data_IF_566491546392
#
_entry.id   IF_566491546392
#
_cell.length_a   1.000
_cell.length_b   1.000
_cell.length_c   1.000
_cell.angle_alpha   90.00
_cell.angle_beta   90.00
_cell.angle_gamma   90.00
#
_symmetry.space_group_name_H-M   'P 1'
#
loop_
_entity.id
_entity.type
_entity.pdbx_description
1 polymer ?
#
# COMPACT_ATOMS: atom_id res chain seq x y z
N UNK A 1 -35.32 -71.20 -14.97
CA UNK A 1 -36.58 -71.76 -15.11
C UNK A 1 -36.86 -71.61 -13.35
N UNK A 2 -37.65 -70.53 -13.21
CA UNK A 2 -38.71 -70.68 -12.56
C UNK A 2 -38.59 -71.16 -11.09
N UNK A 3 -38.61 -70.84 -10.31
CA UNK A 3 -39.48 -70.19 -9.31
C UNK A 3 -39.06 -69.76 -8.08
N UNK A 4 -39.24 -68.31 -6.74
CA UNK A 4 -40.71 -68.72 -6.34
C UNK A 4 -40.08 -68.23 -4.59
N UNK A 5 -40.51 -67.13 -4.06
CA UNK A 5 -41.07 -66.93 -3.12
C UNK A 5 -40.25 -67.68 -1.51
N UNK A 6 -40.48 -66.64 -0.05
CA UNK A 6 -41.03 -65.25 -0.08
C UNK A 6 -40.50 -64.48 1.65
N UNK A 7 -40.54 -63.65 1.66
CA UNK A 7 -40.97 -62.99 3.03
C UNK A 7 -40.05 -63.43 4.36
N UNK A 8 -39.51 -62.36 4.91
CA UNK A 8 -39.39 -61.89 6.26
C UNK A 8 -38.75 -60.24 6.65
N UNK A 9 -39.39 -59.38 7.35
CA UNK A 9 -39.06 -58.10 7.42
C UNK A 9 -38.19 -57.91 8.86
N UNK A 10 -37.00 -57.20 9.07
CA UNK A 10 -36.71 -56.52 9.99
C UNK A 10 -35.93 -55.02 10.11
N UNK A 11 -36.33 -54.25 10.50
CA UNK A 11 -35.77 -52.61 10.41
C UNK A 11 -34.62 -52.73 11.52
N UNK A 12 -33.09 -52.09 10.65
CA UNK A 12 -32.70 -51.64 11.78
C UNK A 12 -31.25 -50.76 11.16
N UNK A 13 -31.30 -48.89 10.84
CA UNK A 13 -30.52 -48.55 10.73
C UNK A 13 -29.00 -48.47 11.23
N UNK A 14 -28.06 -48.31 10.59
CA UNK A 14 -27.01 -47.99 10.77
C UNK A 14 -26.51 -46.93 10.18
N UNK A 15 -26.28 -45.81 10.82
CA UNK A 15 -25.56 -44.41 10.36
C UNK A 15 -24.09 -44.99 10.07
N UNK A 16 -23.41 -44.28 9.20
CA UNK A 16 -22.00 -43.97 9.43
C UNK A 16 -22.38 -42.56 9.42
N UNK A 17 -21.43 -42.46 10.68
CA UNK A 17 -21.16 -41.02 10.99
C UNK A 17 -19.48 -40.94 10.60
N UNK A 18 -19.67 -39.44 9.45
CA UNK A 18 -18.48 -38.92 9.32
C UNK A 18 -18.17 -38.59 10.38
N UNK A 19 -16.92 -38.89 11.61
CA UNK A 19 -16.21 -37.87 12.29
C UNK A 19 -15.65 -37.01 11.41
N UNK A 20 -16.34 -35.34 12.22
CA UNK A 20 -15.29 -34.10 11.25
C UNK A 20 -14.04 -34.13 11.49
N UNK A 21 -13.27 -33.70 10.88
CA UNK A 21 -12.00 -33.71 11.51
C UNK A 21 -11.64 -32.65 12.12
N UNK A 22 -11.03 -32.38 13.49
CA UNK A 22 -11.32 -31.25 14.48
C UNK A 22 -10.39 -29.97 14.06
N UNK A 23 -9.66 -29.96 12.96
CA UNK A 23 -9.64 -29.02 11.70
C UNK A 23 -10.56 -27.98 11.27
N UNK A 24 -11.41 -28.57 11.13
CA UNK A 24 -12.80 -27.96 10.97
C UNK A 24 -13.85 -28.04 11.39
N UNK A 25 -14.84 -26.98 11.49
CA UNK A 25 -16.01 -26.45 12.01
C UNK A 25 -17.04 -26.01 11.34
N UNK A 26 -17.70 -26.55 11.37
CA UNK A 26 -19.46 -26.48 10.43
C UNK A 26 -19.80 -25.38 10.47
N UNK A 27 -20.15 -24.33 9.86
CA UNK A 27 -21.19 -23.17 10.74
C UNK A 27 -22.48 -23.41 10.49
N UNK A 28 -22.67 -23.00 12.04
CA UNK A 28 -24.38 -22.46 12.34
C UNK A 28 -23.88 -22.02 13.25
N UNK A 29 -25.39 -21.05 13.81
CA UNK A 29 -25.83 -20.51 12.47
C UNK A 29 -26.59 -19.06 13.28
N UNK A 30 -27.05 -17.95 12.39
CA UNK A 30 -27.90 -17.87 12.42
C UNK A 30 -28.07 -17.51 10.46
N UNK A 31 -29.50 -17.15 10.46
CA UNK A 31 -30.15 -16.98 9.01
C UNK A 31 -30.52 -15.70 8.66
N UNK A 32 -29.58 -15.61 7.54
CA UNK A 32 -29.65 -14.85 6.19
C UNK A 32 -29.72 -15.85 5.02
N UNK A 33 -30.81 -15.20 4.41
CA UNK A 33 -31.13 -15.93 3.23
C UNK A 33 -30.28 -15.25 1.78
N UNK A 34 -29.00 -16.26 2.18
CA UNK A 34 -27.67 -16.27 0.65
C UNK A 34 -27.89 -17.26 -0.42
N UNK A 35 -28.08 -17.26 -1.04
CA UNK A 35 -28.13 -18.40 -2.30
C UNK A 35 -26.68 -19.25 -2.79
N UNK A 36 -25.47 -18.48 -1.59
CA UNK A 36 -24.16 -19.39 -1.94
C UNK A 36 -23.82 -20.17 -0.44
N UNK A 37 -23.40 -21.12 -0.93
CA UNK A 37 -22.66 -21.73 0.36
C UNK A 37 -21.88 -20.98 0.93
N UNK A 38 -22.16 -21.24 2.35
CA UNK A 38 -21.41 -20.58 4.01
C UNK A 38 -20.06 -21.31 3.64
N UNK A 39 -18.82 -20.32 3.58
CA UNK A 39 -17.50 -20.74 4.31
C UNK A 39 -17.36 -21.28 5.26
N UNK A 40 -16.69 -21.76 5.42
CA UNK A 40 -15.84 -23.15 6.30
C UNK A 40 -15.14 -21.89 7.72
N UNK A 41 -14.71 -22.53 8.71
CA UNK A 41 -14.07 -22.04 9.51
C UNK A 41 -12.92 -22.53 10.00
N UNK A 42 -11.46 -22.32 9.95
CA UNK A 42 -10.54 -22.95 10.14
C UNK A 42 -9.86 -23.14 11.55
N UNK A 43 -9.89 -23.99 12.71
CA UNK A 43 -9.38 -23.78 13.65
C UNK A 43 -7.85 -24.04 14.02
N UNK A 44 -7.41 -22.62 13.76
CA UNK A 44 -5.70 -22.67 13.78
C UNK A 44 -5.33 -23.78 15.15
N UNK A 45 -4.06 -23.79 15.14
CA UNK A 45 -3.27 -25.00 16.34
C UNK A 45 -3.74 -23.64 17.04
N UNK A 46 -3.24 -22.67 17.49
CA UNK A 46 -3.42 -21.56 18.90
C UNK A 46 -5.07 -21.80 19.46
N UNK A 47 -5.57 -22.25 18.83
CA UNK A 47 -6.84 -21.84 18.44
C UNK A 47 -7.50 -23.16 19.26
N UNK A 48 -7.16 -24.25 19.13
CA UNK A 48 -7.04 -25.65 19.85
C UNK A 48 -7.42 -25.59 21.15
N UNK A 49 -6.27 -25.03 22.02
CA UNK A 49 -6.37 -25.37 23.17
C UNK A 49 -7.62 -24.69 23.79
N UNK A 50 -8.62 -23.98 23.15
CA UNK A 50 -9.63 -23.28 23.99
C UNK A 50 -10.88 -23.86 23.41
N UNK A 51 -12.08 -24.98 24.43
CA UNK A 51 -13.10 -24.85 24.42
C UNK A 51 -13.93 -23.72 23.63
N UNK A 52 -13.97 -24.01 22.40
CA UNK A 52 -15.13 -23.00 21.18
C UNK A 52 -16.51 -23.26 21.79
N UNK A 53 -16.76 -24.19 22.15
CA UNK A 53 -18.34 -24.51 23.34
C UNK A 53 -18.34 -23.92 24.26
N UNK A 54 -17.37 -24.08 25.02
CA UNK A 54 -17.36 -23.01 26.55
C UNK A 54 -17.45 -21.62 26.52
N UNK A 55 -18.88 -21.13 27.16
CA UNK A 55 -18.84 -19.48 27.56
C UNK A 55 -17.90 -19.40 27.52
N UNK A 56 -16.82 -20.14 29.13
CA UNK A 56 -15.93 -19.51 29.78
C UNK A 56 -14.71 -19.17 29.15
N UNK A 57 -14.48 -19.66 28.21
CA UNK A 57 -13.36 -19.95 27.49
C UNK A 57 -13.08 -18.65 26.75
N UNK A 58 -11.67 -18.35 26.67
CA UNK A 58 -11.10 -17.28 26.15
C UNK A 58 -11.69 -16.70 24.78
N UNK A 59 -11.80 -17.44 24.00
CA UNK A 59 -12.67 -17.56 22.90
C UNK A 59 -13.88 -18.72 22.60
N UNK A 60 -14.76 -18.38 22.19
CA UNK A 60 -15.82 -18.87 22.10
C UNK A 60 -16.91 -18.35 20.91
N UNK A 61 -17.95 -19.77 20.43
CA UNK A 61 -19.12 -19.33 19.81
C UNK A 61 -19.90 -17.89 20.35
N UNK A 62 -20.23 -18.13 21.89
CA UNK A 62 -21.16 -17.29 21.90
C UNK A 62 -20.59 -15.66 21.75
N UNK A 63 -19.43 -15.51 21.88
CA UNK A 63 -18.52 -14.48 22.13
C UNK A 63 -18.21 -14.09 20.46
N UNK A 64 -19.07 -14.86 19.56
CA UNK A 64 -18.53 -14.42 17.80
C UNK A 64 -19.75 -14.21 16.84
N UNK A 65 -19.18 -13.74 15.86
CA UNK A 65 -20.09 -13.27 14.80
C UNK A 65 -19.54 -13.41 13.31
N UNK A 66 -20.31 -13.22 12.44
CA UNK A 66 -19.78 -13.35 10.98
C UNK A 66 -20.64 -13.02 9.90
N UNK A 67 -19.43 -12.51 8.75
CA UNK A 67 -19.81 -12.03 7.90
C UNK A 67 -19.91 -13.06 6.73
N UNK A 68 -20.27 -13.40 5.10
CA UNK A 68 -20.26 -14.20 4.60
C UNK A 68 -18.43 -14.66 3.96
N UNK A 69 -17.57 -13.81 4.46
CA UNK A 69 -16.28 -13.75 4.05
C UNK A 69 -15.41 -13.53 5.55
N UNK A 70 -15.89 -13.32 6.61
CA UNK A 70 -14.88 -13.15 7.77
C UNK A 70 -16.01 -14.09 9.16
N UNK A 71 -14.87 -14.30 9.92
CA UNK A 71 -15.52 -14.72 11.51
C UNK A 71 -14.76 -13.44 12.39
N UNK A 72 -15.09 -13.30 13.68
CA UNK A 72 -14.86 -12.39 14.52
C UNK A 72 -14.89 -12.88 15.49
N UNK A 73 -14.14 -13.19 16.61
CA UNK A 73 -14.33 -13.51 17.61
C UNK A 73 -13.82 -12.43 18.59
N UNK A 74 -14.24 -12.02 19.79
CA UNK A 74 -14.05 -11.09 20.95
C UNK A 74 -13.91 -11.94 22.26
N UNK A 75 -12.82 -11.16 23.07
CA UNK A 75 -12.92 -11.72 24.52
C UNK A 75 -14.13 -11.92 25.95
N UNK A 76 -13.69 -12.67 26.27
CA UNK A 76 -15.18 -13.13 27.09
C UNK A 76 -15.53 -11.34 28.29
N UNK A 77 -14.03 -10.64 28.76
CA UNK A 77 -14.94 -9.64 29.18
C UNK A 77 -15.42 -8.81 28.48
N UNK A 78 -15.73 -8.69 27.64
CA UNK A 78 -16.83 -8.37 26.39
C UNK A 78 -18.25 -7.81 26.64
N UNK A 79 -18.38 -9.19 27.22
CA UNK A 79 -19.74 -10.02 27.11
C UNK A 79 -20.65 -10.17 25.65
N UNK A 80 -21.84 -10.85 25.92
CA UNK A 80 -22.75 -11.15 24.43
C UNK A 80 -22.70 -9.70 23.27
N UNK A 81 -22.78 -8.39 24.18
CA UNK A 81 -22.53 -7.32 23.78
C UNK A 81 -21.61 -6.12 23.81
N UNK A 82 -20.64 -6.17 22.73
CA UNK A 82 -19.45 -5.32 22.67
C UNK A 82 -19.67 -3.86 22.91
N UNK A 83 -20.80 -3.44 22.53
CA UNK A 83 -20.94 -2.27 22.82
C UNK A 83 -21.08 -1.21 24.07
N UNK A 84 -21.58 -2.26 25.34
CA UNK A 84 -21.71 -1.64 26.32
C UNK A 84 -21.04 -2.57 27.86
N UNK A 85 -19.56 -2.83 27.10
CA UNK A 85 -18.26 -3.77 27.85
C UNK A 85 -18.29 -3.42 29.32
N UNK A 86 -17.53 -3.71 30.26
CA UNK A 86 -17.07 -3.09 31.50
C UNK A 86 -15.57 -2.03 30.69
N UNK A 87 -15.36 -1.05 31.77
CA UNK A 87 -14.09 -0.68 31.38
C UNK A 87 -13.07 -1.39 31.92
N UNK A 88 -11.87 -1.18 31.18
CA UNK A 88 -10.16 -1.73 31.44
C UNK A 88 -9.81 -0.66 32.13
N UNK A 89 -9.20 -0.65 33.37
CA UNK A 89 -8.19 0.46 33.81
C UNK A 89 -9.18 1.95 33.46
N UNK A 90 -10.24 1.89 33.79
CA UNK A 90 -10.80 3.10 33.44
C UNK A 90 -11.40 3.37 32.07
N UNK A 91 -10.74 3.11 31.13
CA UNK A 91 -10.93 3.49 29.76
C UNK A 91 -11.94 2.63 29.12
N UNK A 92 -12.87 3.02 27.98
CA UNK A 92 -13.90 2.45 27.67
C UNK A 92 -13.64 1.72 26.70
N UNK A 93 -14.00 0.17 26.94
CA UNK A 93 -13.64 -1.06 26.02
C UNK A 93 -14.64 -1.09 24.79
N UNK A 94 -15.68 -0.76 24.67
CA UNK A 94 -16.72 -0.91 23.62
C UNK A 94 -15.94 -0.83 22.15
N UNK A 95 -16.48 -1.56 21.24
CA UNK A 95 -16.58 -1.26 19.78
C UNK A 95 -17.64 -1.73 19.06
N UNK A 96 -17.57 -0.95 17.90
CA UNK A 96 -18.69 -0.88 16.43
C UNK A 96 -19.30 -2.08 16.26
N UNK A 97 -19.60 -3.27 16.23
CA UNK A 97 -19.35 -4.65 15.80
C UNK A 97 -20.19 -4.29 14.55
N UNK A 98 -20.90 -3.84 14.41
CA UNK A 98 -22.06 -3.48 13.15
C UNK A 98 -21.29 -2.84 12.37
N UNK A 99 -20.65 -1.74 12.67
CA UNK A 99 -19.35 -1.44 11.70
C UNK A 99 -18.02 -1.90 11.31
N UNK A 100 -17.64 -2.47 12.40
CA UNK A 100 -16.49 -3.81 12.05
C UNK A 100 -16.58 -4.65 10.70
N UNK A 101 -18.12 -5.40 10.97
CA UNK A 101 -18.46 -5.99 10.05
C UNK A 101 -18.52 -5.66 8.87
N UNK A 102 -19.38 -4.75 8.59
CA UNK A 102 -19.69 -3.65 7.36
C UNK A 102 -18.63 -3.22 6.41
N UNK A 103 -17.72 -2.55 7.85
CA UNK A 103 -16.36 -2.10 7.16
C UNK A 103 -15.22 -2.97 6.56
N UNK A 104 -15.12 -4.14 7.01
CA UNK A 104 -14.41 -5.22 6.60
C UNK A 104 -14.61 -6.23 5.97
N UNK A 105 -15.81 -6.39 5.45
CA UNK A 105 -16.32 -7.16 4.19
C UNK A 105 -16.10 -6.39 3.23
N UNK A 106 -16.40 -4.42 3.19
CA UNK A 106 -16.30 -4.13 2.40
C UNK A 106 -14.65 -4.28 1.52
N UNK A 107 -13.76 -3.65 2.59
CA UNK A 107 -12.17 -3.79 2.04
C UNK A 107 -11.82 -5.31 1.60
N UNK A 108 -12.70 -6.20 2.69
CA UNK A 108 -12.03 -7.91 1.60
C UNK A 108 -12.31 -8.02 0.57
N UNK A 109 -13.87 -7.72 0.38
CA UNK A 109 -14.36 -7.30 -0.93
C UNK A 109 -13.63 -6.89 -2.32
N UNK A 110 -13.19 -5.54 -1.60
CA UNK A 110 -12.95 -4.52 -2.63
C UNK A 110 -11.22 -5.50 -3.03
N UNK A 111 -10.15 -5.89 -1.80
CA UNK A 111 -9.04 -6.94 -1.81
C UNK A 111 -9.13 -8.26 -3.06
N UNK A 112 -10.42 -8.40 -2.26
CA UNK A 112 -10.87 -9.93 -3.52
C UNK A 112 -10.82 -9.44 -4.81
N UNK A 113 -11.72 -8.69 -4.85
CA UNK A 113 -12.64 -9.19 -6.25
C UNK A 113 -11.74 -7.78 -7.13
N UNK A 114 -11.56 -6.78 -6.94
CA UNK A 114 -10.62 -5.56 -7.33
C UNK A 114 -9.41 -6.01 -7.68
N UNK A 115 -8.92 -5.87 -6.60
CA UNK A 115 -7.04 -5.91 -6.18
C UNK A 115 -6.50 -7.16 -7.02
N UNK A 116 -7.68 -8.01 -6.56
CA UNK A 116 -7.34 -9.59 -6.99
C UNK A 116 -5.94 -9.85 -5.88
N UNK A 117 -6.13 -9.37 -4.75
CA UNK A 117 -4.85 -10.44 -3.75
C UNK A 117 -5.36 -11.74 -4.00
N UNK A 118 -6.37 -12.40 -4.01
CA UNK A 118 -6.42 -13.51 -4.41
C UNK A 118 -7.13 -13.98 -5.44
N UNK A 119 -6.95 -15.21 -5.84
CA UNK A 119 -7.40 -15.89 -7.34
C UNK A 119 -8.79 -16.85 -7.31
N UNK A 120 -8.97 -17.41 -7.89
CA UNK A 120 -10.31 -18.04 -8.05
C UNK A 120 -9.51 -19.72 -7.70
N UNK A 121 -9.81 -20.33 -6.08
CA UNK A 121 -9.21 -21.86 -5.72
C UNK A 121 -8.26 -21.50 -4.49
N UNK A 122 -8.43 -20.08 -4.14
CA UNK A 122 -7.80 -19.70 -3.27
C UNK A 122 -8.26 -20.25 -1.67
N UNK A 123 -7.46 -20.50 -0.51
CA UNK A 123 -7.89 -20.94 0.49
C UNK A 123 -9.56 -20.01 0.85
N UNK A 124 -8.68 -18.95 0.97
CA UNK A 124 -9.85 -17.52 1.72
C UNK A 124 -10.76 -17.70 0.57
N UNK A 125 -10.78 -18.69 -0.29
CA UNK A 125 -12.35 -18.96 -0.75
C UNK A 125 -13.06 -20.04 -0.57
N UNK A 126 -12.68 -21.05 0.36
CA UNK A 126 -13.30 -21.97 1.28
C UNK A 126 -13.58 -21.71 2.16
N UNK A 127 -12.40 -20.91 3.56
CA UNK A 127 -12.28 -20.51 4.75
C UNK A 127 -12.81 -19.03 4.69
N UNK A 128 -13.33 -18.27 5.93
CA UNK A 128 -13.11 -17.18 5.91
C UNK A 128 -11.94 -16.94 6.72
N UNK A 129 -11.78 -15.56 6.81
CA UNK A 129 -10.47 -15.14 6.87
C UNK A 129 -11.13 -14.83 8.74
N UNK A 130 -9.73 -14.25 9.78
CA UNK A 130 -10.72 -14.27 11.19
C UNK A 130 -10.31 -13.06 11.57
N UNK A 131 -10.94 -11.95 12.75
CA UNK A 131 -10.99 -10.88 13.13
C UNK A 131 -10.61 -11.53 14.86
N UNK A 132 -9.92 -10.94 15.76
CA UNK A 132 -9.44 -11.22 16.74
C UNK A 132 -9.86 -10.23 17.59
N UNK A 133 -10.48 -10.15 18.50
CA UNK A 133 -10.46 -8.56 19.47
C UNK A 133 -10.09 -9.07 20.68
N UNK A 134 -8.93 -8.11 21.26
CA UNK A 134 -8.59 -8.23 22.49
C UNK A 134 -8.85 -7.99 23.45
N UNK A 135 -8.98 -8.19 24.57
CA UNK A 135 -9.66 -6.88 25.99
C UNK A 135 -8.42 -6.78 26.40
N UNK A 136 -7.39 -5.53 25.74
CA UNK A 136 -6.57 -4.79 26.53
C UNK A 136 -6.65 -3.39 26.09
N UNK A 137 -5.51 -2.83 26.68
CA UNK A 137 -5.04 -1.31 26.20
C UNK A 137 -4.07 -1.20 25.30
N UNK A 138 -3.50 -2.45 24.65
CA UNK A 138 -2.16 -2.27 24.14
C UNK A 138 -2.68 -1.68 22.59
N UNK A 139 -1.62 -1.05 22.22
CA UNK A 139 -2.17 -0.29 21.16
C UNK A 139 -1.92 -1.45 19.88
N UNK A 140 -2.05 -2.41 19.90
CA UNK A 140 -2.23 -3.73 18.97
C UNK A 140 -2.93 -4.17 17.85
N UNK A 141 -2.57 -3.53 16.48
CA UNK A 141 -3.66 -3.63 15.42
C UNK A 141 -2.39 -4.82 14.31
N UNK A 142 -2.63 -5.73 13.88
CA UNK A 142 -2.06 -6.80 13.18
C UNK A 142 -2.57 -7.63 12.42
N UNK A 143 -2.33 -7.68 11.02
CA UNK A 143 -2.91 -8.05 9.96
C UNK A 143 -1.72 -9.59 10.01
N UNK A 144 -1.62 -10.83 9.18
CA UNK A 144 -1.51 -11.60 8.98
C UNK A 144 -2.29 -13.01 8.35
N UNK A 145 -1.42 -14.49 8.60
CA UNK A 145 -1.91 -15.49 8.53
C UNK A 145 -2.23 -16.46 10.05
N UNK A 146 -3.15 -17.14 9.94
CA UNK A 146 -3.16 -18.40 11.15
C UNK A 146 -2.15 -19.69 10.41
N UNK A 147 -1.07 -20.22 10.89
CA UNK A 147 -0.60 -21.27 10.55
C UNK A 147 -0.25 -21.29 8.93
N UNK A 148 0.16 -20.12 8.82
CA UNK A 148 0.21 -20.34 7.02
C UNK A 148 -0.13 -20.60 6.28
N UNK A 149 -2.03 -20.60 6.76
CA UNK A 149 -3.14 -20.85 5.55
C UNK A 149 -3.88 -19.94 5.51
N UNK A 150 -4.58 -19.21 6.54
CA UNK A 150 -5.54 -18.26 6.36
C UNK A 150 -5.67 -17.00 6.94
N UNK A 151 -5.66 -15.77 6.11
CA UNK A 151 -5.65 -14.56 6.60
C UNK A 151 -6.13 -14.10 7.74
N UNK A 152 -5.81 -13.47 9.25
CA UNK A 152 -6.40 -13.08 9.92
C UNK A 152 -6.00 -11.30 10.16
N UNK A 153 -6.32 -10.95 11.23
CA UNK A 153 -6.32 -9.98 12.19
C UNK A 153 -6.51 -10.04 13.36
N UNK A 154 -5.60 -9.29 13.87
CA UNK A 154 -5.38 -9.06 15.52
C UNK A 154 -5.54 -8.00 16.39
N UNK A 155 -6.90 -7.32 16.76
CA UNK A 155 -6.94 -5.86 17.29
C UNK A 155 -7.47 -5.57 18.27
N UNK A 156 -7.18 -4.64 19.17
CA UNK A 156 -7.49 -3.62 20.23
C UNK A 156 -8.48 -2.72 20.19
N UNK A 157 -9.66 -2.79 21.08
CA UNK A 157 -10.67 -1.86 20.56
C UNK A 157 -9.98 -0.05 20.20
N UNK A 158 -8.86 0.42 20.53
CA UNK A 158 -8.09 1.65 20.69
C UNK A 158 -8.11 1.70 19.14
N UNK A 159 -7.79 0.75 18.83
CA UNK A 159 -7.34 0.42 16.94
C UNK A 159 -8.80 0.55 15.74
N UNK A 160 -10.46 0.25 16.63
CA UNK A 160 -11.23 0.06 15.91
C UNK A 160 -12.22 0.79 16.41
N UNK A 161 -11.81 1.97 17.06
CA UNK A 161 -13.51 3.11 17.37
C UNK A 161 -13.51 4.16 16.24
N UNK A 162 -12.24 4.10 15.11
CA UNK A 162 -12.64 4.67 13.91
C UNK A 162 -13.47 4.34 13.20
N UNK A 163 -14.49 5.64 12.45
CA UNK A 163 -15.97 4.61 11.94
C UNK A 163 -14.68 4.34 10.05
N UNK A 164 -14.03 5.14 9.99
CA UNK A 164 -13.56 4.38 8.88
C UNK A 164 -12.70 3.73 8.45
N UNK A 165 -12.02 2.85 10.11
CA UNK A 165 -11.27 2.04 10.22
C UNK A 165 -10.15 1.52 9.43
N UNK A 166 -9.63 2.93 8.96
CA UNK A 166 -8.33 2.92 8.48
C UNK A 166 -7.04 2.29 9.07
N UNK A 167 -6.96 1.56 10.10
CA UNK A 167 -6.03 0.66 11.01
C UNK A 167 -5.89 -0.58 10.31
N UNK A 168 -7.33 -0.94 10.38
CA UNK A 168 -7.98 -2.43 9.69
C UNK A 168 -7.83 -2.53 8.44
N UNK A 169 -8.17 -1.41 7.33
CA UNK A 169 -8.17 -1.71 5.50
C UNK A 169 -6.52 -2.02 5.65
N UNK A 170 -5.43 -1.00 6.07
CA UNK A 170 -4.16 -1.62 6.32
C UNK A 170 -3.66 -3.37 6.65
N UNK A 171 -4.14 -3.48 8.14
CA UNK A 171 -3.66 -4.59 8.30
C UNK A 171 -4.50 -5.74 7.74
N UNK A 172 -5.36 -5.43 7.12
CA UNK A 172 -5.98 -6.42 6.44
C UNK A 172 -5.57 -6.56 4.97
N UNK A 173 -4.95 -5.52 4.47
CA UNK A 173 -3.73 -5.78 3.63
C UNK A 173 -2.46 -6.88 3.67
N UNK A 174 -1.91 -6.25 4.84
CA UNK A 174 -0.99 -7.29 5.28
C UNK A 174 -1.75 -8.78 5.25
N UNK A 175 -2.73 -9.23 5.63
CA UNK A 175 -3.80 -10.86 5.51
C UNK A 175 -3.76 -11.02 4.54
N UNK A 176 -4.06 -10.02 3.25
CA UNK A 176 -4.06 -10.48 1.66
C UNK A 176 -2.81 -10.67 1.27
N UNK A 177 -1.80 -9.85 1.57
CA UNK A 177 0.04 -9.96 1.34
C UNK A 177 -0.22 -11.79 1.27
N UNK A 178 -0.03 -11.98 2.52
CA UNK A 178 0.64 -13.08 3.14
C UNK A 178 -0.43 -14.30 2.57
N UNK A 179 -1.72 -13.76 2.50
CA UNK A 179 -2.68 -14.90 1.43
C UNK A 179 -1.96 -15.31 0.40
N UNK A 180 -1.19 -14.42 -0.18
CA UNK A 180 -0.71 -15.08 -1.58
C UNK A 180 0.32 -16.10 -1.06
N UNK A 181 1.08 -16.22 -0.31
CA UNK A 181 2.25 -16.93 0.40
C UNK A 181 0.99 -18.42 0.85
N UNK A 182 -0.09 -18.44 1.54
CA UNK A 182 -0.59 -19.20 2.15
C UNK A 182 -1.23 -19.91 1.11
N UNK A 183 -1.43 -19.43 -0.12
CA UNK A 183 -2.24 -19.99 -1.09
C UNK A 183 -0.77 -20.80 -2.38
N UNK A 184 0.04 -20.86 -1.57
CA UNK A 184 1.06 -20.67 -2.38
C UNK A 184 1.17 -20.58 -4.11
N UNK A 185 0.61 -19.30 -4.23
CA UNK A 185 0.61 -18.46 -5.67
C UNK A 185 1.76 -17.74 -5.57
N UNK A 186 3.05 -17.18 -4.98
CA UNK A 186 4.17 -16.67 -5.42
C UNK A 186 4.75 -16.65 -3.62
N UNK A 187 5.70 -16.06 -3.39
CA UNK A 187 7.04 -16.38 -2.58
C UNK A 187 7.09 -14.39 -2.39
N UNK A 188 6.42 -13.70 -3.19
CA UNK A 188 7.18 -12.40 -3.01
C UNK A 188 8.43 -12.13 -3.11
N UNK A 189 9.42 -11.76 -2.01
CA UNK A 189 10.75 -11.43 -1.38
C UNK A 189 11.31 -12.26 -0.35
N UNK A 190 10.43 -12.93 0.29
CA UNK A 190 10.77 -12.54 1.69
C UNK A 190 10.57 -12.02 2.85
N UNK A 191 10.12 -10.80 2.74
CA UNK A 191 9.87 -10.02 3.31
C UNK A 191 10.24 -8.81 2.86
N UNK A 192 9.72 -7.48 2.67
CA UNK A 192 10.19 -6.21 2.02
C UNK A 192 9.47 -5.17 2.54
N UNK A 193 9.39 -3.68 2.94
CA UNK A 193 9.25 -2.81 3.10
C UNK A 193 7.94 -2.31 1.98
N UNK A 194 8.08 -2.94 0.87
CA UNK A 194 6.99 -3.06 -0.18
C UNK A 194 5.49 -3.02 0.56
N UNK A 195 5.49 -4.22 1.44
CA UNK A 195 4.87 -4.68 2.44
C UNK A 195 3.71 -3.64 2.89
N UNK A 196 4.25 -2.53 3.64
CA UNK A 196 4.12 -1.33 4.23
C UNK A 196 2.99 -0.71 3.05
N UNK A 197 4.45 -0.44 2.14
CA UNK A 197 3.88 0.75 1.35
C UNK A 197 2.45 -0.25 0.21
N UNK A 198 2.25 -0.86 0.36
CA UNK A 198 1.60 -1.71 -0.71
C UNK A 198 0.14 -1.38 0.66
N UNK A 199 0.06 -1.71 1.47
CA UNK A 199 -0.93 -1.60 2.98
C UNK A 199 -1.33 -0.48 3.18
N UNK A 200 -0.41 0.91 3.23
CA UNK A 200 -0.72 1.94 3.04
C UNK A 200 -1.75 2.44 1.61
N UNK A 201 -1.29 1.86 0.55
CA UNK A 201 -1.54 2.13 -1.00
C UNK A 201 -3.33 1.27 -0.63
N UNK A 202 -3.27 -0.08 -0.37
CA UNK A 202 -4.64 -0.86 -0.44
C UNK A 202 -5.72 -0.01 0.51
N UNK A 203 -5.17 0.50 1.68
CA UNK A 203 -6.38 1.27 2.75
C UNK A 203 -6.56 2.58 1.60
N UNK A 204 -5.62 3.49 1.55
CA UNK A 204 -6.03 4.77 0.62
C UNK A 204 -6.81 4.20 -0.86
N UNK A 205 -6.60 3.13 -1.41
CA UNK A 205 -7.78 2.80 -2.39
C UNK A 205 -9.19 2.59 -1.67
N UNK A 206 -9.66 1.93 -0.61
CA UNK A 206 -10.79 1.63 0.16
C UNK A 206 -11.27 3.25 0.87
N UNK A 207 -10.40 4.31 1.30
CA UNK A 207 -10.77 5.08 2.21
C UNK A 207 -10.08 6.36 1.53
N UNK A 208 -10.75 7.03 0.17
CA UNK A 208 -9.94 8.09 -0.42
C UNK A 208 -9.33 9.19 0.09
N UNK A 209 -9.84 9.85 1.54
CA UNK A 209 -9.77 10.76 2.37
C UNK A 209 -8.53 10.52 3.21
N UNK A 210 -7.63 9.62 3.29
CA UNK A 210 -6.60 9.28 3.98
C UNK A 210 -5.76 9.63 4.10
N UNK A 211 -5.08 10.68 3.28
CA UNK A 211 -4.65 11.88 3.57
C UNK A 211 -5.32 12.90 3.87
N UNK A 212 -6.16 13.02 4.06
CA UNK A 212 -6.48 14.22 5.64
C UNK A 212 -6.68 13.13 6.81
N UNK A 213 -6.77 12.05 7.04
CA UNK A 213 -7.47 10.93 8.11
C UNK A 213 -5.94 11.28 9.23
N UNK A 214 -4.93 10.41 7.94
CA UNK A 214 -3.73 10.75 8.61
C UNK A 214 -3.09 11.68 8.33
N UNK A 215 -2.89 12.85 8.10
CA UNK A 215 -2.27 13.82 7.12
C UNK A 215 -0.56 13.78 7.96
N UNK A 216 -0.59 13.41 8.85
CA UNK A 216 0.93 13.23 9.69
C UNK A 216 1.75 12.24 8.55
N UNK A 217 0.97 11.13 7.84
CA UNK A 217 1.93 10.70 6.64
C UNK A 217 2.29 11.10 5.94
N UNK A 218 1.46 12.00 4.77
CA UNK A 218 1.42 13.15 4.38
C UNK A 218 2.56 14.00 4.52
N UNK A 219 2.83 14.62 5.32
CA UNK A 219 3.82 15.88 6.50
C UNK A 219 5.26 15.17 6.03
N UNK A 220 5.34 14.05 6.23
CA UNK A 220 6.13 13.07 6.58
C UNK A 220 7.06 12.59 5.25
N UNK A 221 6.19 12.28 4.44
CA UNK A 221 6.75 12.46 3.23
C UNK A 221 7.12 13.38 2.38
N UNK A 222 6.64 14.47 2.89
CA UNK A 222 7.10 15.87 2.04
C UNK A 222 8.09 15.80 2.44
N UNK A 223 9.12 16.09 3.43
CA UNK A 223 10.16 16.16 4.06
C UNK A 223 11.12 14.83 4.02
N UNK A 224 10.71 13.62 3.61
CA UNK A 224 11.44 12.80 3.01
C UNK A 224 11.43 12.12 1.33
N UNK A 225 11.01 13.25 0.57
CA UNK A 225 11.00 12.99 -0.74
C UNK A 225 12.19 12.42 -1.48
N UNK A 226 12.85 13.40 -1.11
CA UNK A 226 14.73 13.27 -1.36
C UNK A 226 15.21 11.38 -1.18
N UNK A 227 14.42 10.98 -0.42
CA UNK A 227 14.99 9.49 -0.24
C UNK A 227 14.78 8.59 -0.65
N UNK A 228 15.08 7.18 -0.90
CA UNK A 228 15.24 6.30 -2.32
C UNK A 228 13.93 5.76 -2.29
N UNK A 229 13.66 5.41 -3.04
CA UNK A 229 12.46 4.80 -3.22
C UNK A 229 12.56 2.80 -2.70
N UNK A 230 11.79 2.93 -1.56
CA UNK A 230 11.96 1.46 -0.60
C UNK A 230 12.59 1.65 0.64
N UNK A 231 12.66 3.10 0.45
CA UNK A 231 13.71 3.77 2.07
C UNK A 231 12.90 3.35 3.31
N UNK A 232 13.31 2.47 4.33
CA UNK A 232 12.48 2.29 5.61
C UNK A 232 12.04 3.88 6.52
N UNK A 233 12.17 4.91 6.43
CA UNK A 233 12.00 5.53 6.80
C UNK A 233 10.65 6.43 5.93
N UNK A 234 10.45 6.10 4.63
CA UNK A 234 9.53 6.49 3.63
C UNK A 234 8.85 5.20 3.76
N UNK A 235 8.32 4.01 4.06
CA UNK A 235 7.81 2.77 3.59
C UNK A 235 6.01 3.06 4.26
N UNK A 236 5.94 3.87 4.99
CA UNK A 236 4.49 3.70 5.90
C UNK A 236 3.96 5.13 5.19
N UNK A 237 4.68 5.80 4.20
CA UNK A 237 4.46 7.51 3.78
C UNK A 237 4.13 7.49 2.23
N UNK A 238 4.34 6.56 1.40
CA UNK A 238 4.88 6.69 -0.02
C UNK A 238 4.39 5.90 -0.99
N UNK A 239 2.61 5.33 -0.93
CA UNK A 239 1.99 4.40 -1.83
C UNK A 239 1.92 5.29 -3.02
N UNK A 240 2.28 6.37 -3.58
CA UNK A 240 1.88 7.29 -4.65
C UNK A 240 2.43 6.18 -6.44
N UNK A 241 3.83 5.82 -5.93
CA UNK A 241 4.18 5.04 -6.75
C UNK A 241 3.60 3.74 -7.13
N UNK A 242 3.18 3.25 -6.09
CA UNK A 242 2.26 1.72 -6.59
C UNK A 242 0.79 2.18 -7.05
N UNK A 243 0.32 3.68 -6.88
CA UNK A 243 -0.88 4.46 -7.67
C UNK A 243 -0.69 4.66 -9.05
N UNK A 244 0.26 5.29 -8.92
CA UNK A 244 0.96 5.09 -10.53
C UNK A 244 1.02 3.79 -11.09
N UNK A 245 1.72 2.70 -10.90
CA UNK A 245 2.17 1.67 -11.70
C UNK A 245 0.76 0.67 -11.96
N UNK A 246 -0.46 1.09 -11.04
CA UNK A 246 -1.58 0.81 -11.30
C UNK A 246 -2.52 1.32 -12.24
N UNK A 247 -2.65 2.28 -12.15
CA UNK A 247 -3.04 3.48 -13.01
C UNK A 247 -2.28 2.71 -14.93
N UNK A 248 -1.04 2.35 -14.87
CA UNK A 248 -0.70 1.69 -16.23
C UNK A 248 -1.00 0.62 -15.79
N UNK A 249 -0.80 0.14 -15.39
CA UNK A 249 -0.87 -1.84 -15.82
C UNK A 249 -2.12 -2.60 -14.84
N UNK A 250 -3.32 -1.54 -14.30
CA UNK A 250 -4.40 -2.20 -13.74
C UNK A 250 -4.35 -2.59 -12.01
N UNK A 251 -5.19 -2.13 -11.45
CA UNK A 251 -5.41 -2.20 -10.15
C UNK A 251 -4.34 -3.63 -9.86
N UNK A 252 -4.87 -4.93 -10.29
CA UNK A 252 -4.60 -6.27 -10.24
C UNK A 252 -2.97 -6.80 -10.42
N UNK A 253 -2.01 -5.47 -11.04
CA UNK A 253 -0.98 -5.48 -11.36
C UNK A 253 -0.08 -5.54 -10.10
N UNK A 254 -0.53 -4.82 -8.99
CA UNK A 254 0.15 -4.63 -7.59
C UNK A 254 0.35 -6.62 -7.22
N UNK A 255 -0.99 -6.89 -7.01
CA UNK A 255 -0.96 -8.37 -6.77
C UNK A 255 -0.03 -9.62 -7.90
N UNK A 256 -0.56 -8.85 -8.96
CA UNK A 256 0.46 -9.79 -9.91
C UNK A 256 2.02 -9.46 -9.37
N UNK A 257 2.33 -8.64 -9.22
CA UNK A 257 3.93 -8.34 -8.78
C UNK A 257 4.26 -8.84 -7.59
N UNK A 258 3.60 -8.95 -6.68
CA UNK A 258 3.62 -10.15 -5.41
C UNK A 258 4.10 -11.48 -5.79
N UNK A 259 3.24 -12.16 -6.85
CA UNK A 259 2.93 -13.41 -6.97
C UNK A 259 4.55 -14.13 -7.93
N UNK A 260 4.64 -12.64 -8.78
CA UNK A 260 6.17 -12.85 -9.45
C UNK A 260 7.16 -12.59 -8.68
N UNK A 261 7.10 -12.16 -7.50
CA UNK A 261 8.20 -11.43 -6.71
C UNK A 261 9.00 -12.95 -6.12
N UNK A 262 10.17 -12.57 -6.50
CA UNK A 262 11.38 -13.85 -6.09
C UNK A 262 12.07 -13.65 -4.73
N UNK A 263 12.52 -14.65 -3.71
CA UNK A 263 13.88 -14.33 -2.88
C UNK A 263 14.70 -14.02 -3.68
N UNK A 264 15.62 -12.74 -2.77
CA UNK A 264 16.60 -11.90 -2.90
C UNK A 264 16.68 -11.17 -4.28
N UNK A 265 15.43 -10.72 -4.97
CA UNK A 265 15.02 -9.66 -5.36
C UNK A 265 14.33 -8.76 -4.68
N UNK A 266 14.18 -7.32 -5.38
CA UNK A 266 13.18 -6.51 -4.85
C UNK A 266 12.14 -6.28 -5.53
N UNK A 267 10.68 -5.49 -5.42
CA UNK A 267 10.04 -5.08 -6.11
C UNK A 267 10.31 -4.30 -7.66
N UNK A 268 11.43 -3.44 -7.46
CA UNK A 268 12.26 -2.62 -8.39
C UNK A 268 12.45 -4.08 -9.38
N UNK A 269 13.47 -4.67 -9.10
CA UNK A 269 13.92 -6.13 -10.01
C UNK A 269 13.03 -6.89 -10.28
N UNK A 270 11.52 -6.97 -9.67
CA UNK A 270 10.33 -7.62 -10.00
C UNK A 270 9.98 -7.18 -11.25
N UNK A 271 9.40 -5.80 -11.06
CA UNK A 271 8.73 -4.95 -11.86
C UNK A 271 9.46 -4.76 -13.18
N UNK A 272 10.42 -4.44 -13.27
CA UNK A 272 11.03 -4.79 -14.81
C UNK A 272 11.70 -5.35 -15.24
N UNK A 273 11.32 -6.84 -14.40
CA UNK A 273 11.59 -8.28 -15.18
C UNK A 273 9.89 -8.44 -16.17
N UNK A 274 8.84 -8.08 -15.26
CA UNK A 274 7.68 -8.01 -15.75
C UNK A 274 7.44 -7.54 -16.80
N UNK A 275 7.61 -6.26 -16.86
CA UNK A 275 7.32 -5.49 -17.63
C UNK A 275 8.36 -5.21 -19.08
N UNK A 276 9.35 -5.91 -18.77
CA UNK A 276 11.04 -6.10 -19.44
C UNK A 276 11.34 -4.48 -19.90
N UNK A 277 11.28 -3.71 -18.92
CA UNK A 277 11.58 -2.69 -18.35
C UNK A 277 13.48 -2.43 -18.55
N UNK A 278 14.33 -1.51 -19.27
CA UNK A 278 15.25 -1.32 -19.03
C UNK A 278 15.33 -0.48 -17.95
N UNK A 279 16.91 -0.12 -16.86
CA UNK A 279 16.76 0.71 -16.13
C UNK A 279 16.33 2.27 -16.71
N UNK A 280 16.65 2.55 -17.88
CA UNK A 280 16.49 4.12 -18.08
C UNK A 280 14.55 4.11 -18.30
N UNK A 281 14.13 3.17 -18.96
CA UNK A 281 12.89 3.37 -19.19
C UNK A 281 11.93 3.06 -17.37
N UNK A 282 12.36 2.82 -16.37
CA UNK A 282 12.16 2.27 -15.16
C UNK A 282 12.59 3.97 -14.59
N UNK A 283 13.51 4.61 -14.77
CA UNK A 283 14.08 5.75 -14.62
C UNK A 283 12.94 7.11 -15.17
N UNK A 284 12.69 6.77 -16.65
CA UNK A 284 12.15 7.92 -16.82
C UNK A 284 10.29 7.63 -16.17
N UNK A 285 10.39 6.56 -16.06
CA UNK A 285 8.84 6.58 -15.43
C UNK A 285 8.50 6.69 -14.15
N UNK A 286 9.30 6.36 -13.29
CA UNK A 286 9.37 6.97 -11.75
C UNK A 286 9.20 8.55 -11.86
N UNK A 287 10.37 9.10 -12.36
CA UNK A 287 10.33 10.63 -12.77
C UNK A 287 9.04 10.90 -13.24
N UNK A 288 8.37 10.48 -14.57
CA UNK A 288 7.03 10.78 -14.62
C UNK A 288 6.17 10.84 -13.70
N UNK A 289 6.14 9.44 -12.97
CA UNK A 289 5.31 9.34 -11.69
C UNK A 289 5.29 10.94 -10.87
N UNK A 290 6.78 11.59 -10.79
CA UNK A 290 7.09 12.56 -9.25
C UNK A 290 6.66 13.68 -9.80
N UNK A 291 6.56 13.84 -11.44
CA UNK A 291 6.24 15.21 -12.37
C UNK A 291 4.20 15.51 -11.81
N UNK A 292 3.56 14.30 -11.68
CA UNK A 292 2.63 13.79 -11.82
C UNK A 292 2.17 14.42 -10.06
N UNK A 293 2.47 13.76 -9.57
CA UNK A 293 2.47 13.67 -8.04
C UNK A 293 2.41 15.55 -7.43
N UNK A 294 3.14 15.64 -7.81
CA UNK A 294 3.60 17.40 -7.55
C UNK A 294 1.98 17.66 -7.08
N UNK A 295 1.06 17.96 -8.73
CA UNK A 295 -0.26 18.19 -8.06
C UNK A 295 -1.53 17.03 -8.42
N UNK A 296 -0.64 16.12 -7.63
CA UNK A 296 -1.56 14.91 -7.47
C UNK A 296 -2.38 14.74 -8.87
N UNK A 297 -2.13 14.60 -9.99
CA UNK A 297 -2.45 14.72 -11.50
C UNK A 297 -2.61 12.77 -11.72
N UNK A 298 -3.19 12.51 -10.52
CA UNK A 298 -4.01 10.87 -11.00
C UNK A 298 -5.17 10.81 -10.90
N UNK A 299 -5.54 10.08 -12.18
CA UNK A 299 -6.89 10.20 -11.95
C UNK A 299 -7.49 9.60 -10.77
N UNK A 300 -7.17 8.57 -9.22
CA UNK A 300 -7.90 8.32 -8.73
C UNK A 300 -7.50 9.41 -7.71
N UNK A 301 -8.60 9.73 -6.60
CA UNK A 301 -8.84 10.42 -5.63
C UNK A 301 -8.38 11.73 -5.86
N UNK A 302 -8.71 12.04 -7.16
CA UNK A 302 -8.02 14.00 -7.26
C UNK A 302 -8.93 14.51 -6.52
N UNK A 303 -10.39 14.51 -6.16
CA UNK A 303 -11.26 15.67 -5.69
C UNK A 303 -10.74 15.32 -3.92
N UNK A 304 -10.33 14.45 -3.19
CA UNK A 304 -9.96 14.47 -2.19
C UNK A 304 -8.06 15.13 -2.02
N UNK A 305 -7.44 14.60 -2.96
CA UNK A 305 -6.18 15.31 -3.00
C UNK A 305 -6.23 16.64 -3.36
N UNK A 306 -7.21 17.17 -3.61
CA UNK A 306 -6.73 18.73 -4.35
C UNK A 306 -6.26 19.36 -3.09
N UNK A 307 -6.99 19.39 -1.80
CA UNK A 307 -6.12 20.30 -0.74
C UNK A 307 -4.11 20.02 -0.66
N UNK A 308 -3.66 18.98 -0.99
CA UNK A 308 -2.31 18.97 -1.48
C UNK A 308 -1.60 18.74 -1.65
N UNK A 309 -2.08 19.10 -3.09
CA UNK A 309 -1.75 19.32 -4.61
C UNK A 309 -1.20 20.78 -4.06
N UNK A 310 0.37 20.71 -4.78
CA UNK A 310 1.20 21.53 -5.31
C UNK A 310 1.79 22.23 -3.80
N UNK A 311 1.89 21.34 -2.84
CA UNK A 311 2.45 21.59 -1.61
C UNK A 311 3.65 21.03 -1.05
N UNK A 312 4.14 20.34 -2.24
CA UNK A 312 5.69 20.31 -2.12
C UNK A 312 6.93 21.44 -2.32
N UNK A 313 7.51 21.29 -1.62
CA UNK A 313 8.85 22.43 -1.78
C UNK A 313 10.10 21.75 -1.30
N UNK A 314 11.51 22.17 -1.92
CA UNK A 314 12.49 21.82 -1.72
C UNK A 314 13.65 22.99 -1.55
N UNK A 315 13.81 23.30 -0.12
CA UNK A 315 14.96 24.47 0.21
C UNK A 315 15.95 25.04 -0.47
N UNK A 316 16.13 25.55 -1.22
CA UNK A 316 17.35 25.64 -2.04
C UNK A 316 18.05 27.05 -1.51
N UNK A 317 19.58 26.49 -1.48
CA UNK A 317 20.86 27.43 -0.67
C UNK A 317 21.13 28.62 -1.67
N UNK A 318 21.73 29.53 -2.09
CA UNK A 318 21.89 30.49 -3.24
C UNK A 318 23.14 29.96 -2.87
N UNK A 319 24.14 30.03 -4.41
CA UNK A 319 25.82 30.01 -4.67
C UNK A 319 26.13 30.85 -5.18
N UNK A 320 27.41 31.70 -4.58
CA UNK A 320 28.05 32.75 -5.36
C UNK A 320 27.93 33.36 -6.61
N UNK A 321 28.03 32.33 -7.50
CA UNK A 321 27.80 31.92 -8.93
C UNK A 321 26.30 32.69 -9.84
N UNK A 322 25.60 32.29 -8.65
CA UNK A 322 23.67 32.54 -9.10
C UNK A 322 22.91 31.20 -9.53
N UNK A 323 24.02 29.73 -9.24
CA UNK A 323 23.07 28.66 -8.56
C UNK A 323 23.03 28.49 -7.51
N UNK A 324 21.57 27.95 -7.48
CA UNK A 324 21.04 27.23 -6.21
C UNK A 324 20.92 25.55 -6.12
N UNK A 325 21.66 25.17 -4.93
CA UNK A 325 22.03 23.93 -4.63
C UNK A 325 20.61 23.57 -3.52
N UNK A 326 20.11 22.34 -3.59
CA UNK A 326 19.15 21.69 -2.57
C UNK A 326 20.03 21.62 -1.41
N UNK A 327 19.49 21.60 -0.34
CA UNK A 327 20.68 21.39 0.93
C UNK A 327 21.17 20.19 1.02
N UNK A 328 22.35 19.97 1.59
CA UNK A 328 22.80 19.10 1.80
C UNK A 328 22.20 17.43 2.69
N UNK A 329 20.83 17.70 3.59
CA UNK A 329 20.18 16.99 3.65
C UNK A 329 18.93 16.40 2.87
N UNK A 330 18.40 17.32 1.88
CA UNK A 330 17.71 17.13 1.14
C UNK A 330 17.86 16.26 -0.46
N UNK A 331 19.53 16.03 -0.89
CA UNK A 331 20.01 15.83 -1.87
C UNK A 331 19.54 14.57 -2.63
N UNK A 332 18.96 14.00 -3.89
CA UNK A 332 18.27 12.80 -3.49
C UNK A 332 19.19 11.67 -3.72
N UNK A 333 18.25 10.65 -3.20
CA UNK A 333 18.82 8.87 -3.39
C UNK A 333 18.33 8.53 -4.83
N UNK A 334 18.78 7.37 -4.51
CA UNK A 334 18.49 6.08 -4.99
C UNK A 334 16.67 6.64 -5.89
N UNK A 335 15.87 7.22 -7.11
CA UNK A 335 14.64 7.44 -7.64
C UNK A 335 13.91 8.40 -6.42
N UNK A 336 14.85 9.04 -5.35
CA UNK A 336 14.35 10.41 -4.94
C UNK A 336 14.11 11.60 -5.38
N UNK A 337 13.56 12.19 -5.21
CA UNK A 337 13.00 13.50 -5.59
C UNK A 337 13.17 14.81 -5.08
N UNK A 338 13.54 15.76 -5.63
CA UNK A 338 13.31 17.28 -5.19
C UNK A 338 11.98 17.78 -6.16
N UNK A 339 10.87 18.88 -5.41
CA UNK A 339 10.20 19.79 -6.13
C UNK A 339 10.41 21.17 -5.48
N UNK A 340 10.92 21.89 -6.63
CA UNK A 340 11.64 23.33 -6.29
C UNK A 340 10.41 23.88 -6.85
N UNK A 341 9.81 24.75 -6.10
CA UNK A 341 9.38 26.24 -6.46
C UNK A 341 10.00 27.46 -7.29
N UNK A 342 9.42 27.71 -8.82
CA UNK A 342 10.40 28.94 -9.19
C UNK A 342 9.43 29.95 -9.21
N UNK A 343 9.79 31.07 -9.42
CA UNK A 343 8.92 32.21 -10.10
C UNK A 343 8.29 32.01 -11.34
N UNK A 344 7.44 32.55 -11.48
CA UNK A 344 6.21 32.51 -12.77
C UNK A 344 6.21 33.53 -13.37
N UNK A 345 7.13 32.62 -14.90
CA UNK A 345 6.93 33.58 -15.72
C UNK A 345 6.13 34.64 -16.39
N UNK A 346 5.74 35.62 -16.92
CA UNK A 346 4.34 36.70 -17.23
C UNK A 346 4.15 35.47 -18.18
N UNK A 347 3.13 35.31 -18.98
CA UNK A 347 2.37 34.94 -19.94
C UNK A 347 2.98 34.83 -20.78
N UNK A 348 2.96 34.09 -21.89
CA UNK A 348 3.70 33.88 -23.26
C UNK A 348 5.38 33.51 -22.95
N UNK A 349 5.90 34.24 -21.52
CA UNK A 349 7.19 33.82 -21.73
C UNK A 349 7.87 32.56 -21.41
N UNK A 350 9.44 32.86 -21.89
CA UNK A 350 9.93 31.39 -21.50
C UNK A 350 11.10 31.33 -20.64
N UNK A 351 10.86 29.88 -19.34
CA UNK A 351 11.61 29.94 -18.37
C UNK A 351 12.35 29.29 -18.70
N UNK A 352 14.06 29.65 -18.55
CA UNK A 352 15.15 28.42 -19.11
C UNK A 352 15.48 28.31 -17.34
N UNK A 353 16.09 26.90 -17.66
CA UNK A 353 16.79 26.27 -16.06
C UNK A 353 18.41 25.58 -16.65
N UNK A 354 19.12 26.10 -16.58
CA UNK A 354 20.47 25.43 -16.40
C UNK A 354 21.04 24.01 -15.48
N UNK A 355 20.95 23.07 -15.85
CA UNK A 355 21.29 21.89 -14.65
C UNK A 355 22.87 21.35 -14.53
N UNK A 356 23.01 21.26 -13.20
CA UNK A 356 24.55 20.58 -13.50
C UNK A 356 24.72 19.72 -12.43
N UNK A 357 24.87 18.64 -12.26
CA UNK A 357 25.43 17.03 -11.59
C UNK A 357 26.82 17.87 -10.99
N UNK A 358 26.83 17.45 -9.80
CA UNK A 358 27.59 17.85 -8.60
C UNK A 358 28.48 16.32 -8.66
N UNK A 359 29.92 16.48 -7.94
CA UNK A 359 30.56 15.05 -7.27
C UNK A 359 30.20 15.67 -5.79
N UNK A 360 30.18 14.16 -5.00
CA UNK A 360 30.16 14.36 -3.76
C UNK A 360 30.86 15.70 -3.18
N UNK A 361 32.20 16.15 -2.83
CA UNK A 361 32.79 17.35 -2.92
C UNK A 361 31.89 18.69 -3.60
N UNK A 362 30.87 19.00 -4.49
CA UNK A 362 29.73 19.83 -4.79
C UNK A 362 30.38 20.51 -6.18
N UNK A 363 31.83 20.16 -6.76
CA UNK A 363 32.34 20.28 -8.06
C UNK A 363 31.57 19.77 -9.18
N UNK A 364 31.52 20.26 -9.81
CA UNK A 364 30.83 20.48 -11.66
C UNK A 364 31.51 18.71 -11.69
N UNK A 365 30.17 17.62 -12.15
CA UNK A 365 30.31 16.45 -12.25
C UNK A 365 31.47 16.30 -13.38
N UNK A 366 32.38 15.93 -13.66
CA UNK A 366 33.37 14.86 -14.94
C UNK A 366 33.06 13.81 -14.73
N UNK A 367 33.18 13.57 -15.87
CA UNK A 367 33.06 11.76 -15.97
C UNK A 367 34.32 11.22 -15.80
N UNK A 368 34.14 10.64 -14.84
CA UNK A 368 35.28 9.64 -13.72
C UNK A 368 35.79 8.63 -14.56
N UNK A 369 37.08 7.49 -14.44
CA UNK A 369 37.11 6.48 -14.79
C UNK A 369 36.69 5.96 -13.38
N UNK A 370 36.27 5.87 -12.41
CA UNK A 370 35.34 5.63 -11.10
C UNK A 370 34.27 4.74 -11.69
N UNK A 371 33.69 3.28 -11.48
CA UNK A 371 33.09 2.63 -12.09
C UNK A 371 31.47 2.89 -11.25
N UNK A 372 31.36 3.26 -9.95
CA UNK A 372 30.36 3.95 -8.76
C UNK A 372 30.18 5.28 -9.36
N UNK A 373 31.20 6.21 -10.15
CA UNK A 373 30.11 7.24 -10.46
C UNK A 373 29.74 7.44 -12.09
N UNK A 374 30.10 6.48 -12.54
CA UNK A 374 29.51 5.90 -14.07
C UNK A 374 27.80 5.50 -13.72
N UNK A 375 27.80 5.11 -12.55
CA UNK A 375 26.25 5.10 -11.80
C UNK A 375 25.32 5.89 -12.20
N UNK A 376 26.04 7.12 -11.93
CA UNK A 376 25.01 8.37 -11.86
C UNK A 376 24.63 8.85 -13.15
N UNK A 377 23.23 9.47 -12.58
CA UNK A 377 22.09 9.78 -13.83
C UNK A 377 21.05 10.86 -13.02
N UNK A 378 20.34 11.78 -13.74
CA UNK A 378 19.56 12.61 -13.44
C UNK A 378 18.10 12.23 -14.26
N UNK A 379 17.17 12.77 -13.57
CA UNK A 379 16.00 13.44 -14.47
C UNK A 379 15.56 14.21 -13.86
N UNK A 380 14.85 15.47 -14.79
CA UNK A 380 14.71 16.75 -14.70
C UNK A 380 14.02 17.70 -15.51
N UNK A 381 13.19 18.29 -14.81
CA UNK A 381 12.04 18.97 -15.90
C UNK A 381 11.12 19.91 -14.91
N UNK A 382 10.56 20.61 -15.92
CA UNK A 382 9.39 21.59 -15.59
C UNK A 382 8.11 21.08 -15.32
N UNK A 383 7.47 21.58 -14.29
CA UNK A 383 5.68 21.26 -14.13
C UNK A 383 4.94 22.57 -14.32
N UNK A 384 4.35 23.31 -15.32
CA UNK A 384 3.50 24.44 -14.42
C UNK A 384 2.05 23.63 -14.31
N UNK A 385 1.76 24.74 -13.21
CA UNK A 385 0.15 24.01 -13.07
C UNK A 385 -0.65 25.26 -13.49
N UNK A 386 -1.95 25.26 -13.95
CA UNK A 386 -2.29 26.53 -14.34
C UNK A 386 -3.62 26.79 -12.97
N UNK A 387 -3.82 27.89 -13.13
CA UNK A 387 -4.59 28.71 -11.53
C UNK A 387 -6.35 28.44 -12.16
N UNK A 388 -6.80 27.64 -13.24
CA UNK A 388 -8.28 27.97 -13.46
C UNK A 388 -8.21 26.63 -13.33
N UNK A 389 -7.83 25.37 -14.51
CA UNK A 389 -8.38 24.10 -14.61
C UNK A 389 -7.62 22.99 -13.61
N UNK A 390 -6.53 23.57 -12.83
CA UNK A 390 -5.49 22.53 -12.47
C UNK A 390 -4.68 21.29 -13.54
N UNK A 391 -4.95 22.05 -14.81
CA UNK A 391 -3.91 21.23 -15.64
C UNK A 391 -2.60 21.34 -15.31
N UNK A 392 -2.11 20.48 -15.59
CA UNK A 392 -0.53 20.28 -15.62
C UNK A 392 0.24 20.47 -17.16
N UNK A 393 1.37 21.47 -16.97
CA UNK A 393 2.06 21.36 -18.08
C UNK A 393 3.57 20.73 -18.36
N UNK A 394 3.43 19.69 -18.69
CA UNK A 394 5.30 19.31 -18.47
C UNK A 394 6.18 19.75 -20.20
N UNK A 395 7.08 20.24 -19.40
CA UNK A 395 8.71 20.36 -20.13
C UNK A 395 9.05 19.36 -20.90
N UNK A 396 9.64 19.07 -21.79
CA UNK A 396 10.80 17.81 -21.77
C UNK A 396 11.68 17.44 -20.81
N UNK A 397 11.61 15.95 -20.33
CA UNK A 397 12.15 15.53 -19.87
C UNK A 397 13.85 15.57 -20.19
N UNK A 398 15.05 16.29 -19.11
CA UNK A 398 16.41 16.27 -19.12
C UNK A 398 17.01 15.11 -18.45
N UNK A 399 17.90 14.68 -19.32
CA UNK A 399 18.87 13.54 -18.35
C UNK A 399 19.94 13.55 -18.59
N UNK A 400 20.77 15.01 -19.30
CA UNK A 400 21.85 15.28 -19.39
C UNK A 400 22.76 15.63 -17.97
N UNK A 401 23.82 15.19 -17.73
CA UNK A 401 24.57 16.29 -16.54
C UNK A 401 25.08 17.28 -16.11
N UNK A 402 24.72 17.98 -17.44
CA UNK A 402 24.91 19.35 -17.93
C UNK A 402 24.16 19.60 -18.85
N UNK A 403 22.60 20.55 -18.79
CA UNK A 403 21.64 20.23 -19.54
C UNK A 403 20.92 21.65 -19.25
N UNK A 404 19.80 21.80 -20.10
CA UNK A 404 19.04 22.74 -19.72
C UNK A 404 17.57 22.03 -20.26
N UNK A 405 16.61 22.98 -19.52
CA UNK A 405 15.16 22.78 -19.60
C UNK A 405 14.43 23.84 -19.80
N UNK A 406 13.30 24.11 -20.61
CA UNK A 406 12.95 25.56 -20.43
C UNK A 406 11.15 24.82 -20.68
N UNK A 407 10.57 25.82 -20.35
CA UNK A 407 8.83 25.80 -20.20
C UNK A 407 8.17 27.63 -20.76
N UNK A 408 7.74 27.27 -21.49
CA UNK A 408 7.01 28.76 -22.28
C UNK A 408 5.44 28.79 -21.06
N UNK A 409 5.13 29.67 -20.62
CA UNK A 409 3.78 29.77 -20.14
C UNK A 409 2.81 29.85 -21.04
N UNK A 410 1.78 29.02 -20.40
CA UNK A 410 0.35 29.80 -21.56
C UNK A 410 0.19 31.09 -21.99
N UNK A 411 -0.06 31.65 -22.66
CA UNK A 411 -1.09 32.96 -22.86
C UNK A 411 -2.58 33.33 -22.62
N UNK A 412 -3.12 32.26 -22.48
CA UNK A 412 -4.54 32.43 -22.17
C UNK A 412 -5.22 31.73 -20.60
N UNK A 413 -4.07 31.21 -20.29
CA UNK A 413 -3.83 30.81 -19.03
C UNK A 413 -2.58 30.56 -17.91
N UNK A 414 -3.37 31.53 -16.95
CA UNK A 414 -2.04 31.64 -15.56
C UNK A 414 -1.40 30.60 -15.32
N UNK A 415 -0.18 30.26 -14.60
CA UNK A 415 0.02 29.65 -14.17
C UNK A 415 -0.31 29.83 -12.30
N UNK A 416 -0.45 28.56 -11.80
CA UNK A 416 -0.50 29.22 -10.17
C UNK A 416 0.61 29.05 -9.75
N UNK A 417 1.11 28.04 -10.48
CA UNK A 417 2.70 27.31 -9.93
C UNK A 417 4.06 26.40 -10.79
N UNK A 418 4.65 26.89 -10.42
CA UNK A 418 6.11 26.70 -11.63
C UNK A 418 6.40 25.18 -10.51
N UNK A 419 6.69 24.51 -10.89
CA UNK A 419 7.92 23.55 -10.35
C UNK A 419 8.94 23.54 -11.39
N UNK A 420 10.46 22.95 -11.10
CA UNK A 420 11.19 21.96 -11.37
C UNK A 420 11.29 21.14 -10.31
N UNK A 421 11.34 19.77 -11.24
CA UNK A 421 11.07 18.47 -10.48
C UNK A 421 12.49 17.75 -10.79
N UNK A 422 13.90 17.46 -9.85
CA UNK A 422 14.66 16.81 -9.95
C UNK A 422 14.87 15.56 -9.33
N UNK A 423 15.47 14.45 -9.62
CA UNK A 423 15.23 12.75 -9.72
C UNK A 423 16.56 11.76 -9.55
N UNK A 424 17.05 11.54 -8.29
CA UNK A 424 17.99 10.80 -8.50
C UNK A 424 18.00 9.35 -9.91
N UNK A 425 18.65 9.05 -10.92
CA UNK A 425 17.68 8.26 -11.86
C UNK A 425 19.54 7.53 -11.93
N UNK A 426 19.50 6.35 -11.22
CA UNK A 426 20.95 5.90 -11.36
C UNK A 426 20.67 4.74 -12.58
N UNK A 427 22.25 4.36 -13.01
CA UNK A 427 22.00 3.75 -14.28
C UNK A 427 22.12 2.17 -13.99
N UNK A 428 22.12 1.70 -13.02
CA UNK A 428 22.00 0.61 -12.51
C UNK A 428 21.01 0.40 -11.21
N UNK A 429 20.15 -0.38 -10.65
CA UNK A 429 19.16 -0.64 -9.78
C UNK A 429 20.00 -1.31 -8.86
N UNK A 430 20.28 -0.70 -7.51
CA UNK A 430 20.85 -1.41 -6.01
C UNK A 430 19.70 -1.53 -5.22
N UNK A 431 19.77 -2.64 -4.58
CA UNK A 431 18.75 -3.12 -3.53
C UNK A 431 19.31 -2.18 -2.17
N UNK A 432 20.21 -1.62 -2.22
CA UNK A 432 20.05 -0.31 -0.99
C UNK A 432 19.50 0.86 -1.50
N UNK A 433 18.86 1.70 -1.28
CA UNK A 433 18.11 2.91 -1.25
C UNK A 433 18.90 4.14 -1.38
N UNK A 434 19.94 4.34 -0.32
CA UNK A 434 20.45 5.20 0.01
C UNK A 434 21.87 5.16 -0.61
N UNK A 435 22.47 3.71 -1.26
CA UNK A 435 23.71 3.31 -1.75
C UNK A 435 24.27 4.64 -2.81
N UNK A 436 23.45 5.41 -3.51
CA UNK A 436 23.82 6.61 -4.02
C UNK A 436 23.28 7.99 -3.36
N UNK A 437 23.86 9.30 -3.82
CA UNK A 437 23.53 10.23 -3.37
C UNK A 437 23.37 11.27 -4.65
N UNK A 438 22.87 12.08 -5.15
CA UNK A 438 22.85 13.08 -6.46
C UNK A 438 22.90 14.25 -6.05
N UNK A 439 24.08 14.87 -5.70
CA UNK A 439 24.17 16.17 -5.74
C UNK A 439 24.20 17.05 -6.77
N UNK A 440 23.34 18.18 -6.82
CA UNK A 440 23.41 19.05 -8.59
C UNK A 440 23.16 20.64 -8.28
N UNK A 441 23.39 21.48 -9.00
CA UNK A 441 22.80 22.60 -9.26
C UNK A 441 22.30 23.60 -10.34
N UNK A 442 21.07 24.22 -9.93
CA UNK A 442 20.56 24.98 -11.04
C UNK A 442 20.95 26.70 -10.82
N UNK A 443 20.28 27.13 -12.28
CA UNK A 443 20.23 28.47 -12.16
C UNK A 443 19.08 28.47 -13.82
N UNK A 444 18.34 29.36 -12.62
CA UNK A 444 16.97 30.09 -13.72
C UNK A 444 17.04 31.12 -14.15
N UNK A 445 17.01 31.41 -15.78
CA UNK A 445 17.16 31.99 -16.47
C UNK A 445 16.02 32.93 -17.46
#
# INVERSE_FOLDING_TARGET
MKKILLFLLLAASAMQGWAQDPSEAPAQRPTNPVSAPQKLIFVPDSLKPFDLNDDNSRWCWRHSAQTQNIVYFWEKPFGDNPQNPPSLEGKPMKFDLGNLQTQVERFYRFFRDTLKFSLLGSICDRYKMMVMVNYSLEGTAYGGTYDDFIGALWVTPNRIQDQKLNCLAHELGHSFQLQIMADRAGEAWGGSGFFEMTSQWMLWRVNPDWLTDEKYHFDAFRQLTHKGYLHLDNIYHSPYVIEWWAEKHGLESIAQLYREGKVGEDPVVTYKRKYKMTQKQFNDEMFDCYRHLVNFDFGYARKETRPYACTFDTRMLKQKNGYLRPDTASVPENYGFNAIKLEIPKAGKKVTVDFRALDAEGKVFKASKDKMARTIGYRYGLVGITADTDECIYSQMGEAMNGKVSLVAPKSQPLKVLYLVVMGAPSNHSLNPSSRRFPYEVRVK
#
